data_IF_486666526996
#
_entry.id   IF_486666526996
#
_cell.length_a   1.000
_cell.length_b   1.000
_cell.length_c   1.000
_cell.angle_alpha   90.00
_cell.angle_beta   90.00
_cell.angle_gamma   90.00
#
_symmetry.space_group_name_H-M   'P 1'
#
loop_
_entity.id
_entity.type
_entity.pdbx_description
1 polymer ?
#
# COMPACT_ATOMS: atom_id res chain seq x y z
N UNK A 1 -16.86 -11.37 -53.75
CA UNK A 1 -16.45 -12.61 -52.76
C UNK A 1 -15.67 -11.45 -52.10
N UNK A 2 -14.72 -10.65 -51.64
CA UNK A 2 -14.45 -9.46 -51.18
C UNK A 2 -15.58 -8.92 -50.15
N UNK A 3 -16.44 -8.50 -50.95
CA UNK A 3 -17.63 -8.03 -49.94
C UNK A 3 -18.64 -8.71 -49.13
N UNK A 4 -18.61 -10.12 -49.41
CA UNK A 4 -19.69 -10.93 -48.82
C UNK A 4 -18.47 -11.12 -47.35
N UNK A 5 -17.11 -11.40 -47.72
CA UNK A 5 -16.14 -11.55 -46.42
C UNK A 5 -15.82 -10.41 -45.66
N UNK A 6 -16.01 -9.22 -45.76
CA UNK A 6 -16.43 -8.21 -45.02
C UNK A 6 -17.61 -8.11 -44.38
N UNK A 7 -18.71 -8.37 -45.04
CA UNK A 7 -19.93 -7.96 -44.67
C UNK A 7 -20.12 -9.56 -43.24
N UNK A 8 -19.61 -10.27 -43.32
CA UNK A 8 -19.39 -11.60 -42.88
C UNK A 8 -18.57 -10.95 -41.37
N UNK A 9 -17.68 -10.46 -41.33
CA UNK A 9 -16.38 -10.06 -40.78
C UNK A 9 -17.34 -8.59 -39.78
N UNK A 10 -18.05 -7.80 -40.10
CA UNK A 10 -18.86 -6.80 -39.74
C UNK A 10 -19.78 -7.36 -38.76
N UNK A 11 -20.83 -8.69 -39.56
CA UNK A 11 -21.81 -9.10 -38.49
C UNK A 11 -21.33 -9.82 -37.22
N UNK A 12 -20.57 -10.08 -37.38
CA UNK A 12 -19.50 -11.02 -36.54
C UNK A 12 -18.68 -10.11 -35.22
N UNK A 13 -18.45 -9.09 -35.31
CA UNK A 13 -17.93 -8.16 -34.99
C UNK A 13 -19.42 -7.44 -33.94
N UNK A 14 -20.21 -7.28 -35.30
CA UNK A 14 -21.21 -6.52 -34.71
C UNK A 14 -22.04 -7.14 -33.29
N UNK A 15 -22.40 -8.59 -33.55
CA UNK A 15 -22.32 -9.49 -32.49
C UNK A 15 -21.07 -9.91 -30.98
N UNK A 16 -20.27 -9.80 -31.32
CA UNK A 16 -19.37 -10.00 -30.37
C UNK A 16 -19.40 -8.10 -29.82
N UNK A 17 -19.37 -7.48 -30.38
CA UNK A 17 -19.88 -6.17 -29.43
C UNK A 17 -21.20 -5.97 -28.87
N UNK A 18 -22.00 -6.79 -29.05
CA UNK A 18 -24.08 -6.48 -28.68
C UNK A 18 -23.59 -7.62 -27.15
N UNK A 19 -22.53 -8.65 -27.70
CA UNK A 19 -22.65 -9.67 -26.60
C UNK A 19 -21.51 -9.06 -25.47
N UNK A 20 -20.58 -8.02 -25.32
CA UNK A 20 -19.98 -7.27 -24.96
C UNK A 20 -20.79 -6.45 -24.00
N UNK A 21 -21.78 -5.71 -25.04
CA UNK A 21 -22.57 -4.49 -24.15
C UNK A 21 -23.55 -4.94 -23.38
N UNK A 22 -24.23 -6.40 -23.57
CA UNK A 22 -25.06 -7.31 -22.94
C UNK A 22 -24.28 -7.19 -21.36
N UNK A 23 -22.99 -8.37 -21.53
CA UNK A 23 -22.40 -8.09 -20.44
C UNK A 23 -22.15 -7.33 -19.50
N UNK A 24 -21.67 -5.85 -20.33
CA UNK A 24 -21.96 -4.56 -19.53
C UNK A 24 -22.96 -4.60 -18.62
N UNK A 25 -24.15 -4.02 -19.34
CA UNK A 25 -25.46 -3.74 -18.71
C UNK A 25 -25.97 -4.57 -17.71
N UNK A 26 -25.51 -5.91 -17.85
CA UNK A 26 -25.86 -6.99 -16.67
C UNK A 26 -25.02 -6.96 -15.69
N UNK A 27 -24.01 -6.31 -15.66
CA UNK A 27 -22.42 -6.13 -14.59
C UNK A 27 -22.89 -4.96 -13.96
N UNK A 28 -23.66 -3.47 -14.35
CA UNK A 28 -23.68 -2.72 -14.43
C UNK A 28 -25.06 -2.52 -13.33
N UNK A 29 -26.11 -3.17 -13.84
CA UNK A 29 -27.44 -3.57 -13.19
C UNK A 29 -27.45 -4.41 -11.64
N UNK A 30 -26.35 -5.20 -12.24
CA UNK A 30 -26.00 -6.22 -10.80
C UNK A 30 -25.00 -5.27 -9.00
N UNK A 31 -24.51 -4.31 -10.18
CA UNK A 31 -23.29 -2.92 -8.99
C UNK A 31 -24.49 -2.20 -8.73
N UNK A 32 -26.09 -1.82 -9.59
CA UNK A 32 -26.33 -0.72 -9.25
C UNK A 32 -27.88 -1.64 -8.61
N UNK A 33 -28.07 -2.81 -7.99
CA UNK A 33 -28.97 -3.68 -7.30
C UNK A 33 -27.91 -3.67 -5.92
N UNK A 34 -26.73 -4.34 -6.38
CA UNK A 34 -25.67 -4.72 -4.89
C UNK A 34 -25.56 -3.33 -3.68
N UNK A 35 -26.19 -1.64 -4.90
CA UNK A 35 -25.91 -0.33 -4.17
C UNK A 35 -27.02 -0.01 -3.51
N UNK A 36 -28.40 -0.78 -4.33
CA UNK A 36 -29.64 -0.72 -3.94
C UNK A 36 -29.88 -1.21 -1.97
N UNK A 37 -29.54 -2.51 -1.93
CA UNK A 37 -29.56 -3.34 -1.51
C UNK A 37 -28.93 -2.84 -0.04
N UNK A 38 -27.92 -1.89 -0.51
CA UNK A 38 -26.85 -1.39 0.60
C UNK A 38 -27.24 0.00 1.82
N UNK A 39 -28.48 -0.33 1.10
CA UNK A 39 -29.04 1.13 1.52
C UNK A 39 -30.44 0.72 2.42
N UNK A 40 -30.96 -0.64 2.13
CA UNK A 40 -32.32 -1.29 2.80
C UNK A 40 -31.74 -1.89 4.49
N UNK A 41 -30.81 -2.22 4.72
CA UNK A 41 -30.88 -2.65 6.18
C UNK A 41 -30.35 -1.82 7.41
N UNK A 42 -31.47 -1.22 7.31
CA UNK A 42 -31.54 -0.92 8.79
C UNK A 42 -31.42 -1.88 10.14
N UNK A 43 -30.45 -2.03 10.88
CA UNK A 43 -30.28 -3.32 11.89
C UNK A 43 -29.68 -3.70 11.76
N UNK A 44 -28.26 -3.36 12.72
CA UNK A 44 -27.26 -4.46 13.77
C UNK A 44 -26.68 -3.78 14.27
N UNK A 45 -25.96 -2.19 13.84
CA UNK A 45 -25.04 -2.06 14.26
C UNK A 45 -25.18 0.29 14.18
N UNK A 46 -25.00 0.81 14.73
CA UNK A 46 -25.17 2.43 15.08
C UNK A 46 -24.51 2.87 13.96
N UNK A 47 -24.37 3.37 13.26
CA UNK A 47 -23.41 4.09 12.48
C UNK A 47 -22.35 4.62 12.95
N UNK A 48 -22.29 5.61 14.13
CA UNK A 48 -20.79 5.53 14.93
C UNK A 48 -20.29 4.47 15.10
N UNK A 49 -20.66 3.61 15.72
CA UNK A 49 -19.57 2.59 15.41
C UNK A 49 -19.31 1.37 14.03
N UNK A 50 -19.74 1.45 13.38
CA UNK A 50 -19.53 1.40 12.12
C UNK A 50 -18.23 1.66 11.47
N UNK A 51 -18.22 2.83 11.78
CA UNK A 51 -17.17 4.42 11.04
C UNK A 51 -16.33 4.32 12.23
N UNK A 52 -16.26 4.09 13.57
CA UNK A 52 -14.90 3.23 14.13
C UNK A 52 -14.58 2.24 14.22
N UNK A 53 -15.40 0.97 13.37
CA UNK A 53 -14.69 -0.19 13.39
C UNK A 53 -13.90 -0.05 11.53
N UNK A 54 -14.51 0.71 11.01
CA UNK A 54 -13.52 0.58 9.67
C UNK A 54 -12.39 1.46 9.96
N UNK A 55 -12.81 2.08 10.70
CA UNK A 55 -11.40 3.02 11.20
C UNK A 55 -10.24 1.95 11.76
N UNK A 56 -10.42 1.49 12.96
CA UNK A 56 -9.90 0.19 13.52
C UNK A 56 -9.52 -0.67 12.30
N UNK A 57 -10.32 -1.27 11.63
CA UNK A 57 -9.38 -2.47 10.12
C UNK A 57 -8.44 -1.72 9.53
N UNK A 58 -8.99 -0.19 9.34
CA UNK A 58 -7.50 0.48 8.14
C UNK A 58 -6.53 0.66 9.03
N UNK A 59 -7.06 1.10 10.43
CA UNK A 59 -5.18 1.35 11.37
C UNK A 59 -4.49 -0.05 11.24
N UNK A 60 -5.47 -1.26 11.66
CA UNK A 60 -5.11 -2.39 12.18
C UNK A 60 -4.42 -3.15 10.57
N UNK A 61 -4.92 -2.60 9.17
CA UNK A 61 -4.18 -2.97 8.17
C UNK A 61 -3.04 -2.15 8.03
N UNK A 62 -3.16 -0.93 8.14
CA UNK A 62 -1.78 -0.05 7.78
C UNK A 62 -0.36 -0.29 8.91
N UNK A 63 -1.03 -1.05 10.15
CA UNK A 63 -0.06 -1.17 10.50
C UNK A 63 0.80 -2.64 10.53
N UNK A 64 -0.17 -3.77 10.41
CA UNK A 64 0.33 -5.24 9.58
C UNK A 64 0.99 -4.76 8.12
N UNK A 65 0.52 -4.24 7.54
CA UNK A 65 1.49 -3.65 6.09
C UNK A 65 2.89 -3.18 6.21
N UNK A 66 3.11 -2.30 7.37
CA UNK A 66 4.30 -2.08 7.91
C UNK A 66 5.17 -3.13 8.39
N UNK A 67 4.76 -3.75 9.02
CA UNK A 67 5.29 -5.21 9.64
C UNK A 67 5.33 -5.92 8.95
N UNK A 68 4.87 -5.87 8.05
CA UNK A 68 5.32 -6.71 6.75
C UNK A 68 6.49 -6.30 6.30
N UNK A 69 6.49 -4.86 5.51
CA UNK A 69 7.44 -4.47 5.11
C UNK A 69 8.82 -5.00 5.57
N UNK A 70 8.14 -4.90 6.97
CA UNK A 70 10.11 -4.62 7.86
C UNK A 70 9.99 -6.07 7.75
N UNK A 71 9.62 -7.10 7.85
CA UNK A 71 9.22 -8.19 7.77
C UNK A 71 10.70 -8.73 6.66
N UNK A 72 10.11 -8.08 5.49
CA UNK A 72 10.35 -8.46 3.95
C UNK A 72 11.43 -7.58 4.23
N UNK A 73 11.88 -6.58 4.63
CA UNK A 73 13.40 -6.03 4.21
C UNK A 73 14.26 -6.80 5.18
N UNK A 74 13.90 -6.89 6.37
CA UNK A 74 14.43 -8.12 7.40
C UNK A 74 15.03 -9.48 6.55
N UNK A 75 14.05 -10.13 6.19
CA UNK A 75 14.48 -11.31 5.17
C UNK A 75 15.79 -11.06 4.43
N UNK A 76 15.01 -10.06 3.14
CA UNK A 76 15.90 -9.32 2.35
C UNK A 76 17.72 -9.07 2.64
N UNK A 77 17.84 -8.66 4.03
CA UNK A 77 18.98 -8.39 4.36
C UNK A 77 19.65 -10.03 4.97
N UNK A 78 19.20 -10.57 5.63
CA UNK A 78 19.59 -11.98 6.37
C UNK A 78 19.92 -12.95 4.48
N UNK A 79 18.70 -12.62 3.68
CA UNK A 79 19.38 -13.48 2.22
C UNK A 79 20.87 -12.68 1.29
N UNK A 80 20.46 -11.37 1.18
CA UNK A 80 21.85 -11.07 1.26
C UNK A 80 23.58 -11.12 1.96
N UNK A 81 22.99 -11.49 3.27
CA UNK A 81 24.24 -11.83 4.30
C UNK A 81 24.62 -13.48 3.75
N UNK A 82 23.60 -14.09 3.73
CA UNK A 82 23.65 -15.32 3.10
C UNK A 82 24.12 -15.38 1.80
N UNK A 83 23.97 -15.07 0.95
CA UNK A 83 24.27 -15.42 -0.20
C UNK A 83 25.75 -14.69 -0.45
N UNK A 84 26.12 -13.29 -0.19
CA UNK A 84 27.27 -12.88 -0.27
C UNK A 84 28.38 -13.61 0.94
N UNK A 85 28.24 -13.41 1.65
CA UNK A 85 28.66 -13.96 3.05
C UNK A 85 30.37 -13.12 3.18
N UNK A 86 30.95 -13.24 3.79
CA UNK A 86 32.12 -12.37 4.33
C UNK A 86 32.92 -11.82 3.37
N UNK A 87 33.47 -10.76 3.28
CA UNK A 87 34.69 -10.06 2.30
C UNK A 87 35.62 -11.28 2.20
N UNK A 88 36.24 -11.74 0.63
CA UNK A 88 37.45 -12.31 0.35
C UNK A 88 38.46 -11.42 1.24
N UNK A 89 39.81 -12.32 2.29
CA UNK A 89 40.90 -11.16 2.32
C UNK A 89 41.45 -10.96 1.12
N UNK A 90 42.02 -9.86 1.08
CA UNK A 90 42.70 -8.94 -0.68
C UNK A 90 43.56 -8.48 0.36
N UNK A 91 43.87 -8.51 1.45
CA UNK A 91 45.24 -7.71 2.19
C UNK A 91 46.53 -8.09 2.81
N UNK A 92 46.04 -9.41 3.17
CA UNK A 92 47.51 -10.47 3.60
C UNK A 92 47.50 -11.55 2.04
N UNK A 93 46.86 -11.54 1.51
CA UNK A 93 46.64 -12.68 0.32
C UNK A 93 48.01 -12.24 -0.73
N UNK A 94 48.46 -13.60 -1.06
CA UNK A 94 49.41 -13.71 -2.28
C UNK A 94 49.17 -13.18 -3.64
N UNK A 95 49.90 -12.46 -4.46
CA UNK A 95 49.23 -11.79 -5.91
C UNK A 95 48.61 -12.90 -6.56
N UNK A 96 49.04 -14.19 -6.72
CA UNK A 96 48.29 -15.56 -7.30
C UNK A 96 47.04 -15.92 -6.96
N UNK A 97 46.72 -15.70 -5.18
CA UNK A 97 45.56 -15.54 -4.85
C UNK A 97 44.14 -14.64 -4.97
N UNK A 98 44.89 -13.22 -5.10
CA UNK A 98 44.21 -12.22 -5.74
C UNK A 98 43.92 -12.37 -6.82
N UNK A 99 44.77 -12.67 -7.91
CA UNK A 99 44.16 -13.10 -9.18
C UNK A 99 43.06 -14.19 -9.32
N UNK A 100 43.12 -15.39 -8.57
CA UNK A 100 42.13 -16.01 -8.25
C UNK A 100 40.51 -15.37 -7.80
N UNK A 101 41.13 -15.14 -7.20
CA UNK A 101 39.49 -14.55 -6.77
C UNK A 101 38.85 -13.30 -7.30
N UNK A 102 39.76 -12.67 -8.16
CA UNK A 102 39.18 -11.70 -8.84
C UNK A 102 38.71 -13.03 -9.82
N UNK A 103 39.46 -13.54 -10.68
CA UNK A 103 38.93 -14.55 -11.84
C UNK A 103 37.22 -15.30 -11.45
N UNK A 104 37.66 -15.48 -9.89
CA UNK A 104 36.27 -16.12 -9.43
C UNK A 104 34.95 -15.27 -9.36
N UNK A 105 35.00 -13.87 -8.67
CA UNK A 105 33.99 -13.05 -8.91
C UNK A 105 33.51 -12.85 -9.83
N UNK A 106 34.81 -12.60 -11.22
CA UNK A 106 34.17 -11.97 -12.70
C UNK A 106 33.05 -13.21 -12.81
N UNK A 107 33.39 -14.13 -12.72
CA UNK A 107 32.75 -15.24 -13.31
C UNK A 107 31.00 -15.44 -12.92
N UNK A 108 31.78 -15.11 -11.34
CA UNK A 108 29.89 -14.98 -10.41
C UNK A 108 29.20 -13.88 -10.76
N UNK A 109 29.51 -12.94 -11.16
CA UNK A 109 28.96 -11.76 -11.95
C UNK A 109 28.15 -12.17 -13.59
N UNK A 110 29.15 -12.38 -14.06
CA UNK A 110 28.59 -12.92 -15.45
C UNK A 110 27.27 -14.07 -15.49
N UNK A 111 27.30 -14.70 -14.28
CA UNK A 111 25.90 -15.81 -14.18
C UNK A 111 24.96 -15.02 -13.46
N UNK A 112 25.24 -14.30 -12.42
CA UNK A 112 24.30 -13.61 -11.66
C UNK A 112 23.50 -12.55 -12.57
N UNK A 113 24.18 -12.17 -13.31
CA UNK A 113 23.47 -10.91 -14.66
C UNK A 113 22.75 -11.69 -15.25
N UNK A 114 22.86 -13.24 -15.78
CA UNK A 114 22.08 -13.98 -16.41
C UNK A 114 20.76 -14.11 -16.10
N UNK A 115 20.86 -14.95 -14.53
CA UNK A 115 19.66 -14.82 -13.95
C UNK A 115 19.18 -13.34 -13.21
N UNK A 116 19.24 -12.57 -13.56
CA UNK A 116 18.89 -11.41 -13.21
C UNK A 116 17.72 -10.74 -14.13
N UNK A 117 18.41 -10.99 -15.64
CA UNK A 117 18.11 -10.54 -16.91
C UNK A 117 16.41 -11.86 -16.65
N UNK A 118 16.96 -12.70 -16.70
CA UNK A 118 15.82 -13.46 -16.67
C UNK A 118 14.76 -13.52 -15.79
N UNK A 119 14.89 -13.40 -14.46
CA UNK A 119 14.29 -12.96 -13.82
C UNK A 119 13.44 -11.61 -13.54
N UNK A 120 14.01 -10.33 -13.93
CA UNK A 120 13.59 -9.41 -14.86
C UNK A 120 12.14 -9.35 -16.25
N UNK A 121 13.26 -10.18 -17.09
CA UNK A 121 12.13 -10.50 -18.22
C UNK A 121 10.55 -11.18 -17.66
N UNK A 122 10.45 -12.00 -16.82
CA UNK A 122 9.61 -12.94 -16.35
C UNK A 122 8.54 -11.79 -15.72
N UNK A 123 9.17 -10.97 -14.50
CA UNK A 123 8.58 -9.58 -13.57
C UNK A 123 7.83 -8.65 -15.30
N UNK A 124 8.61 -8.29 -15.80
CA UNK A 124 8.19 -7.21 -17.18
C UNK A 124 7.08 -8.20 -18.00
N UNK A 125 6.90 -9.81 -18.28
CA UNK A 125 5.81 -10.15 -18.83
C UNK A 125 4.85 -9.93 -17.59
N UNK A 126 4.67 -10.32 -16.27
CA UNK A 126 3.86 -10.73 -15.71
C UNK A 126 3.06 -9.38 -15.13
N UNK A 127 4.25 -7.82 -15.18
CA UNK A 127 3.38 -6.33 -15.38
C UNK A 127 2.93 -6.72 -16.33
N UNK A 128 3.02 -6.87 -17.48
CA UNK A 128 2.08 -6.49 -19.38
C UNK A 128 0.99 -7.23 -18.60
N UNK A 129 0.83 -8.89 -18.52
CA UNK A 129 -0.31 -9.04 -17.45
C UNK A 129 -1.46 -8.59 -16.98
N UNK A 130 -0.69 -8.21 -15.70
CA UNK A 130 -1.65 -7.47 -14.79
C UNK A 130 -2.19 -6.12 -16.14
N UNK A 131 -1.20 -5.42 -16.48
CA UNK A 131 -1.94 -4.69 -17.26
C UNK A 131 -2.98 -4.41 -17.91
N UNK A 132 -3.39 -5.55 -19.13
CA UNK A 132 -3.67 -6.19 -19.67
C UNK A 132 -5.23 -6.31 -19.25
N UNK A 133 -5.53 -7.32 -17.83
CA UNK A 133 -6.07 -8.01 -17.29
C UNK A 133 -7.03 -6.59 -16.64
N UNK A 134 -6.11 -5.51 -16.20
CA UNK A 134 -6.50 -4.29 -15.45
C UNK A 134 -7.29 -3.72 -16.50
N UNK A 135 -6.88 -3.35 -17.85
CA UNK A 135 -7.62 -3.18 -18.83
C UNK A 135 -9.06 -3.52 -19.53
N UNK A 136 -9.08 -5.11 -19.82
CA UNK A 136 -10.23 -5.53 -19.57
C UNK A 136 -11.39 -5.37 -18.49
N UNK A 137 -11.10 -5.43 -16.77
CA UNK A 137 -11.57 -5.32 -15.94
C UNK A 137 -12.59 -3.98 -15.93
N UNK A 138 -11.74 -2.90 -16.01
CA UNK A 138 -12.10 -1.69 -16.65
C UNK A 138 -12.90 -1.21 -17.39
N UNK A 139 -12.75 -1.83 -18.83
CA UNK A 139 -13.93 -2.32 -19.85
C UNK A 139 -14.84 -2.72 -19.58
N UNK A 140 -14.57 -3.47 -18.91
CA UNK A 140 -16.01 -4.59 -18.42
C UNK A 140 -16.98 -3.85 -17.16
N UNK A 141 -16.55 -3.14 -16.75
CA UNK A 141 -16.71 -2.32 -15.59
C UNK A 141 -17.66 -0.98 -15.77
N UNK A 142 -16.74 -0.53 -16.75
CA UNK A 142 -17.27 0.51 -18.22
C UNK A 142 -16.63 1.61 -17.35
N UNK A 143 -15.81 1.87 -18.96
CA UNK A 143 -14.94 3.19 -18.63
C UNK A 143 -15.68 4.60 -18.16
N UNK A 144 -16.78 4.82 -18.25
CA UNK A 144 -17.51 5.93 -17.79
C UNK A 144 -18.19 5.18 -16.67
N UNK A 145 -18.04 4.82 -15.80
CA UNK A 145 -18.65 5.08 -14.50
C UNK A 145 -18.46 6.89 -14.03
N UNK A 146 -20.05 7.10 -14.47
CA UNK A 146 -19.47 8.58 -14.30
C UNK A 146 -19.16 9.13 -12.64
N UNK A 147 -18.69 9.50 -11.70
CA UNK A 147 -18.42 9.37 -10.55
C UNK A 147 -19.88 10.49 -10.13
N UNK A 148 -20.30 10.03 -9.18
CA UNK A 148 -21.51 10.90 -9.03
C UNK A 148 -20.74 12.00 -8.01
N UNK A 149 -20.86 13.27 -9.33
CA UNK A 149 -20.43 14.70 -8.64
C UNK A 149 -20.69 15.38 -7.16
N UNK A 150 -20.01 15.06 -6.29
CA UNK A 150 -20.63 15.16 -4.99
C UNK A 150 -19.50 16.90 -4.98
N UNK A 151 -20.39 17.73 -4.95
CA UNK A 151 -20.65 19.02 -4.12
C UNK A 151 -19.39 18.89 -3.14
N UNK A 152 -17.98 19.64 -3.48
CA UNK A 152 -17.31 19.44 -2.97
C UNK A 152 -16.88 21.14 -2.65
N UNK A 153 -16.79 22.13 -1.54
CA UNK A 153 -17.10 23.02 -1.50
C UNK A 153 -15.04 23.32 -1.09
N UNK A 154 -14.01 23.86 -2.42
CA UNK A 154 -13.25 24.01 -2.11
C UNK A 154 -12.50 24.94 -0.48
N UNK A 155 -13.34 25.27 0.27
CA UNK A 155 -12.79 25.88 1.81
C UNK A 155 -13.56 25.12 3.03
N UNK A 156 -14.14 24.32 2.29
CA UNK A 156 -14.69 23.31 3.54
C UNK A 156 -13.58 22.35 4.61
N UNK A 157 -13.06 22.07 3.70
CA UNK A 157 -12.03 21.13 3.87
C UNK A 157 -10.56 21.82 4.65
N UNK A 158 -10.64 23.52 4.54
CA UNK A 158 -9.70 24.34 5.21
C UNK A 158 -10.22 24.92 6.18
N UNK A 159 -11.60 25.00 6.44
CA UNK A 159 -12.14 25.82 7.55
C UNK A 159 -12.33 24.24 8.61
N UNK A 160 -12.75 23.11 8.15
CA UNK A 160 -12.73 21.80 9.44
C UNK A 160 -10.79 22.03 10.13
N UNK A 161 -9.68 22.13 9.32
CA UNK A 161 -8.48 22.03 9.92
C UNK A 161 -8.72 23.26 10.61
N UNK A 162 -9.14 24.34 10.11
CA UNK A 162 -9.14 25.31 11.35
C UNK A 162 -9.61 25.44 12.41
N UNK A 163 -11.04 24.54 12.20
CA UNK A 163 -11.69 24.33 13.25
C UNK A 163 -10.62 23.40 14.46
N UNK A 164 -10.83 21.98 13.68
CA UNK A 164 -10.14 21.32 14.57
C UNK A 164 -8.55 21.79 15.55
N UNK A 165 -7.65 22.21 14.71
CA UNK A 165 -6.65 23.65 15.52
C UNK A 165 -6.98 24.34 16.23
N UNK A 166 -8.16 24.99 16.34
CA UNK A 166 -9.10 25.98 16.84
C UNK A 166 -9.33 25.09 18.37
N UNK A 167 -9.65 24.06 18.10
CA UNK A 167 -10.43 23.55 19.02
C UNK A 167 -9.61 22.60 19.64
N UNK A 168 -8.38 22.16 19.38
CA UNK A 168 -7.49 21.61 20.32
C UNK A 168 -6.68 22.53 20.90
N UNK A 169 -6.37 23.93 20.10
CA UNK A 169 -6.04 25.10 20.68
C UNK A 169 -6.76 25.87 21.91
N UNK A 170 -7.86 25.71 21.94
CA UNK A 170 -8.93 26.27 23.23
C UNK A 170 -9.21 25.14 24.16
N UNK A 171 -9.86 23.79 24.12
CA UNK A 171 -9.96 22.49 25.07
C UNK A 171 -8.96 22.10 25.69
N UNK A 172 -7.29 22.36 25.55
CA UNK A 172 -6.47 22.03 26.06
C UNK A 172 -5.27 23.64 26.60
N UNK A 173 -6.06 24.82 26.37
CA UNK A 173 -5.38 26.10 27.11
C UNK A 173 -6.53 26.35 28.16
N UNK A 174 -8.06 25.87 28.19
CA UNK A 174 -8.85 26.20 28.66
C UNK A 174 -9.35 25.41 29.83
N UNK A 175 -8.74 23.82 29.83
CA UNK A 175 -8.74 23.37 30.69
C UNK A 175 -7.20 23.73 31.69
N UNK A 176 -7.23 23.55 32.86
CA UNK A 176 -6.51 23.59 34.60
C UNK A 176 -6.30 22.19 34.19
N UNK A 177 -5.02 21.80 33.88
CA UNK A 177 -5.21 20.41 34.27
C UNK A 177 -4.68 19.92 35.89
N UNK A 178 -5.05 19.31 35.95
CA UNK A 178 -4.69 18.81 37.94
C UNK A 178 -3.50 18.58 37.87
N UNK A 179 -2.23 18.96 38.27
CA UNK A 179 -1.36 18.50 38.57
C UNK A 179 -1.02 17.12 39.85
N UNK A 180 -2.26 16.55 39.90
CA UNK A 180 -2.22 15.21 40.69
C UNK A 180 -1.97 14.11 39.75
N UNK A 181 -0.90 13.53 40.01
CA UNK A 181 -0.57 12.18 39.20
C UNK A 181 -1.49 11.14 39.48
N UNK A 182 -2.27 11.01 40.37
CA UNK A 182 -2.77 9.72 40.49
C UNK A 182 -4.53 9.32 39.34
N UNK A 183 -4.64 10.02 38.38
CA UNK A 183 -5.64 10.10 37.69
C UNK A 183 -5.35 9.78 35.85
N UNK A 184 -4.30 10.00 35.55
CA UNK A 184 -3.55 9.71 33.98
C UNK A 184 -3.16 8.04 34.00
N UNK A 185 -3.71 7.76 33.23
CA UNK A 185 -4.14 6.37 32.65
C UNK A 185 -2.70 5.82 32.35
N UNK A 186 -1.37 5.22 32.64
CA UNK A 186 -0.30 5.09 32.59
C UNK A 186 0.39 3.65 31.39
N UNK A 187 -0.42 4.12 30.88
CA UNK A 187 -0.27 3.16 29.18
C UNK A 187 0.57 4.11 28.05
N UNK A 188 0.23 5.39 28.43
CA UNK A 188 1.41 6.08 26.75
C UNK A 188 2.22 6.97 27.25
N UNK A 189 3.00 6.76 28.11
CA UNK A 189 4.26 7.06 28.40
C UNK A 189 5.43 6.25 28.56
N UNK A 190 5.78 5.25 27.28
CA UNK A 190 7.27 4.79 26.98
C UNK A 190 8.27 5.70 26.55
N UNK A 191 8.74 6.91 27.67
CA UNK A 191 10.17 7.45 27.18
C UNK A 191 11.41 6.97 28.19
N UNK A 192 11.94 6.32 27.55
CA UNK A 192 13.13 5.65 28.71
C UNK A 192 13.28 7.51 29.60
N UNK A 193 13.32 6.87 31.01
CA UNK A 193 13.67 7.65 31.81
C UNK A 193 15.63 8.67 31.80
N UNK A 194 15.90 9.17 31.00
CA UNK A 194 16.93 9.70 31.21
C UNK A 194 17.40 10.23 32.85
N UNK A 195 17.78 9.19 33.78
CA UNK A 195 17.96 9.95 35.06
C UNK A 195 19.08 10.96 35.14
N UNK A 196 18.43 12.03 35.39
CA UNK A 196 19.51 13.23 35.72
C UNK A 196 19.22 13.31 36.95
N UNK A 197 20.14 12.99 37.86
CA UNK A 197 20.29 13.19 39.11
C UNK A 197 20.28 14.89 39.30
N UNK A 198 18.85 15.15 40.08
CA UNK A 198 18.75 16.85 40.16
C UNK A 198 19.96 17.73 40.66
N UNK A 199 20.89 18.87 40.07
CA UNK A 199 21.81 19.46 40.52
C UNK A 199 22.15 19.77 42.15
N UNK A 200 21.23 19.76 43.17
CA UNK A 200 21.57 19.40 44.15
C UNK A 200 22.84 18.50 44.84
N UNK A 201 22.48 17.31 44.54
CA UNK A 201 23.05 15.96 44.36
C UNK A 201 24.50 16.35 43.97
N UNK A 202 25.14 17.38 43.44
CA UNK A 202 26.72 17.64 42.98
C UNK A 202 26.84 18.96 43.22
N UNK A 203 27.03 19.04 45.25
CA UNK A 203 27.72 20.68 45.54
C UNK A 203 27.73 19.70 46.86
N UNK A 204 28.83 18.91 47.19
CA UNK A 204 30.18 19.52 47.54
C UNK A 204 31.04 17.99 48.32
#
# INVERSE_FOLDING_TARGET
MADDERKRLEDEKKRKQAETDRKRAEVRARLEEASKAKKAKKGFMTPDRKKKLRLLLRKKAAEELKKEQERKAAERRRIIEERCGKPKNVDDASEANVKSILIQYHKRIIALEGEKYDLEYEVAKKDFEIADLNSQVNDLRGKFMKPTLKKVSKYENKFAKLQKKAAEFNFRNQLKQVKKKEFTLEEEDKEPKKSEKAEWQTKK
#
